data_IF_250073827650
#
_entry.id   IF_250073827650
#
_cell.length_a   1.000
_cell.length_b   1.000
_cell.length_c   1.000
_cell.angle_alpha   90.00
_cell.angle_beta   90.00
_cell.angle_gamma   90.00
#
_symmetry.space_group_name_H-M   'P 1'
#
loop_
_entity.id
_entity.type
_entity.pdbx_description
1 polymer ?
#
# COMPACT_ATOMS: atom_id res chain seq x y z
N UNK A 1 9.33 -9.31 -15.83
CA UNK A 1 10.04 -8.02 -16.74
C UNK A 1 11.44 -7.81 -16.15
N UNK A 2 11.47 -6.46 -14.99
CA UNK A 2 12.62 -5.97 -14.79
C UNK A 2 13.65 -7.00 -14.65
N UNK A 3 13.91 -7.85 -13.94
CA UNK A 3 14.49 -9.14 -14.14
C UNK A 3 14.72 -9.69 -15.11
N UNK A 4 14.13 -10.06 -16.09
CA UNK A 4 14.92 -10.54 -17.35
C UNK A 4 15.37 -9.38 -18.30
N UNK A 5 14.71 -8.42 -18.00
CA UNK A 5 15.30 -7.09 -18.93
C UNK A 5 16.77 -6.96 -18.66
N UNK A 6 17.02 -7.20 -17.10
CA UNK A 6 18.61 -7.02 -16.22
C UNK A 6 19.40 -8.01 -16.90
N UNK A 7 18.82 -9.42 -16.68
CA UNK A 7 19.73 -10.57 -16.64
C UNK A 7 20.49 -10.32 -18.31
N UNK A 8 19.33 -10.60 -19.40
CA UNK A 8 19.29 -10.19 -20.84
C UNK A 8 20.07 -9.27 -21.18
N UNK A 9 19.84 -8.31 -20.30
CA UNK A 9 21.42 -6.60 -20.39
C UNK A 9 22.44 -7.42 -19.94
N UNK A 10 22.77 -7.85 -19.38
CA UNK A 10 24.32 -8.54 -18.57
C UNK A 10 24.75 -10.00 -19.12
N UNK A 11 23.77 -10.55 -19.94
CA UNK A 11 24.33 -11.73 -20.29
C UNK A 11 23.32 -12.01 -21.67
N UNK A 12 24.02 -11.12 -22.90
CA UNK A 12 23.47 -11.20 -23.99
C UNK A 12 23.17 -13.01 -24.98
N UNK A 13 24.17 -14.03 -24.31
CA UNK A 13 24.61 -15.10 -24.87
C UNK A 13 23.80 -16.10 -23.99
N UNK A 14 22.65 -15.54 -23.01
CA UNK A 14 21.74 -16.72 -22.57
C UNK A 14 20.24 -15.90 -23.32
N UNK A 15 19.44 -17.28 -23.73
CA UNK A 15 18.50 -17.25 -23.83
C UNK A 15 17.34 -17.22 -22.55
N UNK A 16 16.46 -15.75 -22.35
CA UNK A 16 15.99 -15.34 -21.26
C UNK A 16 14.02 -15.34 -21.87
N UNK A 17 13.22 -16.51 -21.43
CA UNK A 17 11.92 -16.60 -21.50
C UNK A 17 10.87 -15.68 -20.13
N UNK A 18 10.17 -15.56 -20.56
CA UNK A 18 8.84 -14.93 -19.81
C UNK A 18 7.99 -15.61 -19.91
N UNK A 19 7.47 -16.46 -18.99
CA UNK A 19 5.99 -17.52 -19.24
C UNK A 19 4.63 -16.15 -18.65
N UNK A 20 4.01 -15.51 -19.23
CA UNK A 20 3.12 -15.06 -18.91
C UNK A 20 1.53 -15.95 -18.57
N UNK A 21 1.30 -15.86 -17.58
CA UNK A 21 -0.74 -16.43 -17.34
C UNK A 21 -1.23 -15.58 -18.59
N UNK A 22 -1.43 -14.35 -18.42
CA UNK A 22 -2.51 -13.23 -19.21
C UNK A 22 -2.23 -13.59 -20.56
N UNK A 23 -3.13 -13.00 -21.09
CA UNK A 23 -3.18 -13.15 -22.62
C UNK A 23 -2.36 -11.31 -22.90
N UNK A 24 -2.46 -10.54 -21.96
CA UNK A 24 -1.70 -9.56 -21.91
C UNK A 24 -0.67 -9.87 -20.61
N UNK A 25 0.57 -8.90 -20.51
CA UNK A 25 1.71 -9.02 -20.02
C UNK A 25 1.08 -7.26 -19.06
N UNK A 26 1.99 -7.23 -17.73
CA UNK A 26 2.28 -6.03 -16.75
C UNK A 26 0.66 -5.63 -15.90
N UNK A 27 -0.60 -6.19 -16.34
CA UNK A 27 -1.44 -5.92 -16.34
C UNK A 27 -1.66 -5.59 -14.62
N UNK A 28 -0.92 -5.72 -14.01
CA UNK A 28 -0.81 -4.92 -12.67
C UNK A 28 -0.52 -3.72 -12.08
N UNK A 29 0.49 -3.33 -13.44
CA UNK A 29 1.15 -2.25 -13.27
C UNK A 29 0.37 -1.22 -13.97
N UNK A 30 -0.53 -1.70 -15.16
CA UNK A 30 -1.42 -1.06 -15.52
C UNK A 30 -2.42 -0.28 -14.74
N UNK A 31 -3.00 -0.88 -13.81
CA UNK A 31 -3.98 -0.80 -12.96
C UNK A 31 -3.16 0.05 -11.38
N UNK A 32 -2.06 -0.14 -11.18
CA UNK A 32 -1.46 0.56 -10.15
C UNK A 32 -1.92 2.38 -10.45
N UNK A 33 -1.81 2.65 -8.73
CA UNK A 33 -1.74 4.00 -8.75
C UNK A 33 -2.73 4.82 -9.78
N UNK A 34 -4.36 3.92 -9.71
CA UNK A 34 -5.14 4.71 -10.25
C UNK A 34 -4.55 4.78 -11.98
N UNK A 35 -4.47 3.94 -12.20
CA UNK A 35 -3.74 4.00 -13.76
C UNK A 35 -2.14 4.85 -14.01
N UNK A 36 -1.76 5.63 -12.96
CA UNK A 36 -0.95 6.14 -13.47
C UNK A 36 0.86 5.10 -13.13
N UNK A 37 0.68 4.36 -12.34
CA UNK A 37 1.72 3.67 -11.72
C UNK A 37 2.15 4.42 -10.94
N UNK A 38 2.18 4.25 -9.74
CA UNK A 38 3.14 4.35 -8.56
C UNK A 38 4.61 3.82 -8.42
N UNK A 39 5.71 4.01 -9.39
CA UNK A 39 6.88 3.57 -10.01
C UNK A 39 7.55 3.29 -8.58
N UNK A 40 7.68 4.34 -7.47
CA UNK A 40 8.53 4.41 -6.12
C UNK A 40 8.20 5.63 -5.67
N UNK A 41 8.95 5.27 -4.10
CA UNK A 41 9.24 6.62 -3.72
C UNK A 41 10.03 7.32 -3.14
N UNK A 42 10.17 9.28 -2.84
CA UNK A 42 11.20 9.64 -2.78
C UNK A 42 12.02 9.91 -1.40
N UNK A 43 12.41 8.22 -0.83
CA UNK A 43 13.40 7.96 -0.02
C UNK A 43 14.21 6.90 -0.46
N UNK A 44 15.53 8.31 -0.28
CA UNK A 44 17.02 8.10 -0.50
C UNK A 44 17.77 7.56 0.54
N UNK A 45 17.08 7.20 2.10
CA UNK A 45 18.31 6.49 2.81
C UNK A 45 17.90 4.91 2.99
N UNK A 46 18.93 4.24 2.93
CA UNK A 46 18.18 2.64 3.27
C UNK A 46 17.54 2.08 4.55
N UNK A 47 18.20 3.27 5.89
CA UNK A 47 17.79 2.89 6.93
C UNK A 47 16.25 3.51 7.60
N UNK A 48 15.50 4.47 6.05
CA UNK A 48 14.52 5.04 6.59
C UNK A 48 13.50 4.72 5.54
N UNK A 49 14.15 3.77 4.71
CA UNK A 49 12.82 3.09 3.64
C UNK A 49 12.45 1.78 4.03
N UNK A 50 13.61 1.20 4.75
CA UNK A 50 13.09 -0.10 6.06
C UNK A 50 12.15 0.11 6.40
N UNK A 51 11.92 1.24 7.41
CA UNK A 51 11.11 1.68 8.29
C UNK A 51 9.74 1.57 7.85
N UNK A 52 9.42 1.47 6.36
CA UNK A 52 7.95 1.68 5.50
C UNK A 52 7.77 -0.33 5.24
N UNK A 53 8.62 -0.75 5.98
CA UNK A 53 8.12 -2.37 5.49
C UNK A 53 8.03 -3.08 7.09
N UNK A 54 6.53 -3.54 7.58
CA UNK A 54 6.35 -3.85 8.57
C UNK A 54 7.10 -5.04 9.15
N UNK A 55 7.13 -5.91 7.98
CA UNK A 55 8.06 -7.25 7.93
C UNK A 55 9.21 -7.06 7.23
N UNK A 56 10.10 -7.04 7.11
CA UNK A 56 11.05 -7.29 6.56
C UNK A 56 12.11 -6.15 6.31
N UNK A 57 11.69 -5.50 7.50
CA UNK A 57 12.62 -4.38 7.73
C UNK A 57 14.43 -4.77 7.88
N UNK A 58 14.54 -5.58 8.36
CA UNK A 58 16.09 -6.11 8.63
C UNK A 58 16.42 -6.88 7.96
N UNK A 59 15.68 -7.75 7.21
CA UNK A 59 15.77 -8.52 5.75
C UNK A 59 16.71 -7.54 4.52
N UNK A 60 15.32 -6.12 4.49
CA UNK A 60 16.00 -5.30 3.08
C UNK A 60 17.15 -4.56 3.24
N UNK A 61 17.33 -4.05 4.60
CA UNK A 61 18.56 -3.00 4.64
C UNK A 61 19.94 -3.49 3.77
N UNK A 62 19.96 -4.44 4.08
CA UNK A 62 21.45 -4.89 3.21
C UNK A 62 21.16 -4.81 1.16
N UNK A 63 20.01 -5.07 1.06
CA UNK A 63 19.46 -5.29 -0.03
C UNK A 63 18.89 -3.89 -0.75
N UNK A 64 18.73 -2.97 0.24
CA UNK A 64 18.70 -1.59 -0.44
C UNK A 64 19.57 -0.79 -0.44
N UNK A 65 20.68 -0.98 0.18
CA UNK A 65 22.50 -0.58 0.24
C UNK A 65 22.78 -1.09 -1.01
N UNK A 66 22.61 -1.79 -1.97
CA UNK A 66 23.00 -2.59 -3.16
C UNK A 66 21.92 -1.75 -4.76
N UNK A 67 20.61 -1.86 -4.13
CA UNK A 67 19.34 -1.14 -5.47
C UNK A 67 18.37 -1.02 -4.46
N UNK A 68 18.15 0.41 -4.40
CA UNK A 68 17.27 1.31 -4.09
C UNK A 68 16.19 1.94 -4.90
N UNK A 69 15.72 3.11 -4.69
CA UNK A 69 14.94 3.85 -4.97
C UNK A 69 15.55 4.84 -5.98
N UNK A 70 16.92 5.53 -5.87
CA UNK A 70 17.31 6.35 -6.75
C UNK A 70 18.09 5.65 -7.90
N UNK A 71 18.30 3.82 -7.62
CA UNK A 71 18.78 3.17 -8.34
C UNK A 71 17.45 2.89 -9.63
N UNK A 72 16.20 2.49 -9.15
CA UNK A 72 15.11 2.40 -10.24
C UNK A 72 14.99 3.61 -10.53
N UNK A 73 14.83 4.80 -9.72
CA UNK A 73 14.64 6.15 -11.21
C UNK A 73 15.63 6.26 -12.06
N UNK A 74 17.32 6.19 -11.70
CA UNK A 74 18.41 6.18 -12.96
C UNK A 74 17.75 4.82 -13.71
N UNK A 75 17.41 3.82 -13.29
CA UNK A 75 17.11 2.71 -14.61
C UNK A 75 15.93 3.18 -15.23
N UNK A 76 15.53 3.81 -15.23
CA UNK A 76 13.82 4.43 -16.14
C UNK A 76 14.47 5.79 -16.91
N UNK A 77 14.91 6.66 -16.21
CA UNK A 77 15.71 7.77 -17.23
C UNK A 77 16.48 7.51 -17.76
N UNK A 78 17.21 6.66 -17.71
CA UNK A 78 18.41 6.18 -18.65
C UNK A 78 18.12 5.25 -20.20
N UNK A 79 16.36 5.22 -19.75
CA UNK A 79 15.69 4.40 -21.10
C UNK A 79 14.55 5.81 -21.20
N UNK A 80 14.68 6.60 -21.28
CA UNK A 80 14.09 7.71 -21.26
C UNK A 80 12.84 7.79 -20.73
N UNK A 81 12.43 7.36 -19.32
CA UNK A 81 11.01 7.46 -18.84
C UNK A 81 11.28 8.74 -17.52
N UNK A 82 11.15 9.94 -17.36
CA UNK A 82 11.35 11.14 -16.44
C UNK A 82 10.11 10.55 -15.66
N UNK A 83 10.14 10.74 -14.31
CA UNK A 83 9.59 10.13 -13.32
C UNK A 83 9.79 11.49 -12.61
N UNK A 84 7.87 11.80 -12.08
CA UNK A 84 7.88 13.00 -10.91
C UNK A 84 7.41 12.71 -9.78
N UNK A 85 7.91 13.62 -8.50
CA UNK A 85 7.75 13.35 -7.32
C UNK A 85 6.61 14.37 -6.84
N UNK A 86 5.69 13.19 -6.03
CA UNK A 86 4.38 14.50 -5.54
C UNK A 86 4.82 14.44 -3.90
N UNK A 87 3.68 15.70 -3.69
CA UNK A 87 4.20 15.98 -2.06
C UNK A 87 3.85 14.93 -1.05
N UNK A 88 3.23 13.65 -1.09
CA UNK A 88 3.56 12.61 -0.11
C UNK A 88 4.82 11.78 -0.74
N UNK A 89 6.15 12.33 -1.25
CA UNK A 89 6.89 11.35 -1.91
C UNK A 89 6.19 10.06 -2.61
N UNK A 90 5.50 9.86 -3.25
CA UNK A 90 5.12 8.70 -4.14
C UNK A 90 6.03 9.27 -5.61
N UNK A 91 6.40 8.71 -6.25
CA UNK A 91 6.42 8.80 -7.68
C UNK A 91 6.31 8.24 -8.79
N UNK A 92 5.71 9.11 -9.86
CA UNK A 92 5.23 8.64 -10.91
C UNK A 92 5.63 8.81 -12.13
N UNK A 93 5.48 8.38 -13.28
CA UNK A 93 5.80 9.11 -15.12
C UNK A 93 4.92 10.28 -14.87
N UNK A 94 6.06 11.25 -15.51
CA UNK A 94 5.76 12.62 -16.05
C UNK A 94 4.16 13.03 -16.81
N UNK A 95 3.98 11.59 -17.41
CA UNK A 95 3.27 11.82 -18.59
C UNK A 95 1.72 11.02 -17.89
N UNK A 96 1.77 10.70 -16.39
CA UNK A 96 0.85 10.46 -16.23
C UNK A 96 0.14 9.04 -16.27
N UNK A 97 0.59 8.32 -16.94
CA UNK A 97 0.31 6.94 -17.21
C UNK A 97 0.97 5.99 -17.30
N UNK A 98 0.36 5.09 -16.63
CA UNK A 98 1.38 3.64 -16.34
C UNK A 98 1.29 3.01 -18.21
N UNK A 99 1.11 3.27 -19.05
CA UNK A 99 1.19 2.72 -20.22
C UNK A 99 2.94 3.62 -20.60
N UNK A 100 3.19 4.25 -20.17
CA UNK A 100 4.74 4.58 -20.63
C UNK A 100 5.96 3.88 -19.28
N UNK A 101 5.67 3.24 -18.40
CA UNK A 101 6.37 2.16 -17.98
C UNK A 101 5.92 0.44 -18.68
N UNK A 102 4.49 0.47 -19.24
CA UNK A 102 4.35 -0.69 -19.82
C UNK A 102 5.23 -0.56 -21.21
N UNK A 103 4.96 0.50 -21.87
CA UNK A 103 6.02 0.61 -22.90
C UNK A 103 7.55 0.42 -22.88
N UNK A 104 8.04 1.07 -22.01
CA UNK A 104 8.97 1.40 -21.59
C UNK A 104 9.74 -0.67 -21.68
N UNK A 105 9.30 -1.34 -20.50
CA UNK A 105 9.18 -2.47 -20.40
C UNK A 105 9.43 -3.41 -21.47
N UNK A 106 8.32 -3.44 -22.26
CA UNK A 106 8.24 -3.81 -23.77
C UNK A 106 9.17 -3.84 -24.32
N UNK A 107 9.39 -2.45 -24.63
CA UNK A 107 10.72 -2.18 -25.77
C UNK A 107 11.90 -2.50 -25.42
N UNK A 108 12.48 -2.14 -23.72
CA UNK A 108 13.45 -2.87 -23.31
C UNK A 108 13.81 -4.55 -23.70
N UNK A 109 12.51 -5.33 -23.23
CA UNK A 109 12.41 -6.49 -23.64
C UNK A 109 12.54 -6.58 -24.95
N UNK A 110 12.09 -5.95 -25.71
CA UNK A 110 12.37 -6.45 -27.08
C UNK A 110 14.03 -5.74 -27.97
N UNK A 111 14.45 -5.16 -27.25
CA UNK A 111 15.69 -4.75 -27.43
C UNK A 111 16.88 -5.68 -27.26
N UNK A 112 16.73 -6.27 -25.78
CA UNK A 112 17.42 -7.18 -25.31
C UNK A 112 17.15 -8.90 -25.28
N UNK A 113 16.08 -8.73 -26.81
CA UNK A 113 15.83 -10.19 -27.53
C UNK A 113 14.71 -11.12 -26.01
N UNK A 114 14.65 -10.43 -25.26
CA UNK A 114 13.89 -11.52 -24.20
C UNK A 114 12.58 -11.86 -24.88
N UNK A 115 11.93 -13.23 -24.63
CA UNK A 115 11.03 -13.81 -25.46
C UNK A 115 9.68 -13.85 -24.39
N UNK A 116 8.51 -13.29 -24.65
CA UNK A 116 7.71 -13.34 -23.63
C UNK A 116 6.38 -14.29 -24.16
N UNK A 117 6.17 -15.04 -24.05
CA UNK A 117 4.93 -16.19 -24.13
C UNK A 117 4.08 -16.01 -23.89
N UNK A 118 2.87 -15.39 -24.02
CA UNK A 118 1.46 -15.27 -23.60
C UNK A 118 0.50 -16.29 -23.40
N UNK A 119 -0.51 -16.90 -22.15
CA UNK A 119 -1.49 -17.68 -21.71
C UNK A 119 -0.67 -18.83 -21.67
N UNK A 120 0.70 -18.86 -20.96
CA UNK A 120 1.50 -20.02 -20.57
C UNK A 120 1.53 -20.01 -18.88
N UNK A 121 0.34 -20.61 -18.59
CA UNK A 121 0.33 -20.51 -17.26
C UNK A 121 0.80 -21.94 -16.65
N UNK A 122 1.91 -21.80 -15.49
CA UNK A 122 2.79 -22.64 -15.02
C UNK A 122 1.59 -23.73 -14.32
N UNK A 123 1.67 -25.35 -14.57
CA UNK A 123 1.18 -26.40 -13.87
C UNK A 123 1.72 -27.16 -13.15
N UNK A 124 2.93 -27.40 -13.41
CA UNK A 124 4.26 -28.24 -12.59
C UNK A 124 5.02 -27.70 -12.49
N UNK A 125 6.27 -27.78 -11.53
CA UNK A 125 7.83 -27.44 -11.90
C UNK A 125 7.93 -28.61 -10.88
N UNK A 126 9.31 -29.64 -11.57
CA UNK A 126 10.22 -30.35 -11.11
C UNK A 126 11.84 -30.19 -11.59
N UNK A 127 12.54 -30.88 -10.76
CA UNK A 127 13.84 -30.75 -10.97
C UNK A 127 14.16 -31.76 -11.31
N UNK A 128 14.75 -32.22 -12.61
CA UNK A 128 15.19 -33.62 -13.16
C UNK A 128 16.49 -33.26 -14.09
N UNK A 129 17.66 -34.13 -14.41
CA UNK A 129 18.53 -34.35 -14.85
C UNK A 129 19.28 -32.70 -14.70
N UNK A 130 19.40 -32.05 -13.38
CA UNK A 130 19.91 -31.05 -13.18
C UNK A 130 19.58 -29.73 -14.04
N UNK A 131 18.44 -30.26 -14.90
CA UNK A 131 17.29 -28.93 -15.25
C UNK A 131 16.14 -28.67 -14.80
N UNK A 132 15.24 -27.23 -14.44
CA UNK A 132 13.70 -27.37 -14.45
C UNK A 132 13.02 -27.51 -15.43
N UNK A 133 11.99 -28.42 -14.91
CA UNK A 133 10.83 -28.79 -16.66
C UNK A 133 9.54 -28.40 -15.85
N UNK A 134 9.12 -27.26 -16.45
CA UNK A 134 8.41 -26.72 -16.44
C UNK A 134 6.89 -26.95 -17.33
N UNK A 135 6.00 -27.70 -16.80
CA UNK A 135 4.92 -28.15 -17.52
C UNK A 135 4.02 -26.21 -17.84
N UNK A 136 3.40 -26.20 -18.94
CA UNK A 136 2.49 -25.58 -18.91
C UNK A 136 1.51 -25.56 -19.42
N UNK A 137 0.15 -24.51 -20.05
CA UNK A 137 -1.05 -25.15 -20.83
C UNK A 137 -0.81 -25.64 -22.33
N UNK A 138 0.71 -24.74 -22.82
CA UNK A 138 0.88 -24.83 -23.55
C UNK A 138 2.12 -25.90 -24.38
N UNK A 139 2.46 -26.02 -23.42
CA UNK A 139 3.64 -27.20 -23.99
C UNK A 139 4.56 -27.07 -22.37
N UNK A 140 5.68 -28.30 -22.81
CA UNK A 140 6.90 -28.18 -22.09
C UNK A 140 8.09 -27.65 -22.05
N UNK A 141 8.66 -26.69 -20.75
CA UNK A 141 10.11 -26.45 -21.21
C UNK A 141 11.12 -26.41 -20.07
N UNK A 142 12.20 -26.58 -20.65
CA UNK A 142 13.92 -26.92 -19.34
C UNK A 142 14.36 -25.96 -19.58
N UNK A 143 14.97 -25.36 -18.69
CA UNK A 143 15.80 -24.37 -18.15
C UNK A 143 16.35 -24.47 -17.13
N UNK A 144 17.97 -24.06 -17.18
CA UNK A 144 18.99 -24.79 -15.88
C UNK A 144 18.32 -23.45 -14.62
N UNK A 145 17.70 -22.42 -14.99
CA UNK A 145 17.26 -21.27 -13.97
C UNK A 145 15.66 -21.09 -13.97
N UNK A 146 15.04 -20.78 -13.15
CA UNK A 146 13.65 -19.90 -12.75
C UNK A 146 13.65 -19.30 -11.99
N UNK A 147 13.23 -18.26 -12.45
CA UNK A 147 12.59 -17.23 -11.30
C UNK A 147 11.22 -16.89 -11.05
N UNK A 148 10.96 -17.28 -10.54
CA UNK A 148 9.09 -16.77 -10.07
C UNK A 148 9.04 -15.25 -9.16
N UNK A 149 8.11 -14.89 -10.26
CA UNK A 149 7.53 -13.29 -10.07
C UNK A 149 6.05 -13.23 -10.20
N UNK A 150 5.03 -14.28 -9.49
CA UNK A 150 4.29 -14.22 -10.12
C UNK A 150 2.91 -13.29 -9.00
N UNK A 151 3.75 -12.58 -8.09
CA UNK A 151 3.01 -12.37 -7.25
C UNK A 151 2.08 -13.17 -6.00
N UNK A 152 1.20 -12.85 -5.26
CA UNK A 152 0.20 -13.29 -4.77
C UNK A 152 -0.67 -14.88 -5.38
N UNK A 153 -0.13 -15.68 -5.54
CA UNK A 153 -0.66 -16.70 -6.67
C UNK A 153 -1.04 -18.49 -5.63
N UNK A 154 -1.87 -18.39 -4.50
CA UNK A 154 -1.90 -19.71 -4.01
C UNK A 154 -1.68 -20.96 -4.88
N UNK A 155 -1.73 -21.10 -6.25
CA UNK A 155 -1.05 -22.38 -6.66
C UNK A 155 0.22 -22.24 -7.05
N UNK A 156 0.66 -21.49 -7.27
CA UNK A 156 2.39 -21.04 -7.22
C UNK A 156 3.25 -21.20 -5.79
N UNK A 157 1.96 -20.93 -4.60
CA UNK A 157 2.80 -21.05 -3.44
C UNK A 157 2.28 -22.80 -3.28
N UNK A 158 1.26 -23.39 -3.52
CA UNK A 158 1.09 -24.85 -3.38
C UNK A 158 2.36 -25.74 -4.12
N UNK A 159 2.62 -25.31 -5.64
CA UNK A 159 3.91 -25.92 -6.18
C UNK A 159 5.09 -25.54 -5.68
N UNK A 160 5.46 -24.22 -4.63
CA UNK A 160 6.86 -23.86 -3.84
C UNK A 160 6.70 -25.56 -2.64
N UNK A 161 5.82 -25.28 -2.22
CA UNK A 161 5.40 -25.73 -1.13
C UNK A 161 5.76 -27.69 -1.36
N UNK A 162 5.62 -28.33 -2.56
CA UNK A 162 5.31 -29.45 -3.28
C UNK A 162 7.02 -29.94 -3.46
N UNK A 163 7.63 -28.45 -3.76
CA UNK A 163 9.13 -28.39 -3.73
C UNK A 163 9.95 -28.52 -2.07
N UNK A 164 9.33 -28.44 -1.34
CA UNK A 164 10.13 -27.98 0.09
C UNK A 164 10.40 -27.26 0.67
N UNK A 165 9.98 -26.12 -0.22
CA UNK A 165 9.54 -24.56 1.16
C UNK A 165 8.54 -24.29 2.15
N UNK A 166 8.57 -23.87 3.13
CA UNK A 166 7.74 -23.36 3.86
C UNK A 166 7.16 -21.93 3.64
N UNK A 167 5.70 -22.00 3.15
CA UNK A 167 5.00 -21.29 2.80
C UNK A 167 3.96 -20.74 4.08
N UNK A 168 4.58 -19.41 4.52
CA UNK A 168 3.93 -18.80 5.01
C UNK A 168 2.31 -18.04 4.88
N UNK A 169 1.23 -18.23 5.50
CA UNK A 169 0.25 -17.86 4.34
C UNK A 169 -0.33 -16.26 4.93
N UNK A 170 -0.29 -16.16 3.53
CA UNK A 170 -0.64 -14.46 3.62
C UNK A 170 -1.87 -14.04 4.41
N UNK A 171 -1.50 -13.06 4.94
CA UNK A 171 -2.57 -12.14 5.32
C UNK A 171 -2.96 -10.82 5.00
N UNK A 172 -4.47 -9.88 4.76
CA UNK A 172 -4.86 -8.75 4.75
C UNK A 172 -3.82 -7.79 4.79
N UNK A 173 -3.64 -7.15 4.24
CA UNK A 173 -2.89 -5.41 4.29
C UNK A 173 -2.90 -4.57 3.36
N UNK A 174 -2.88 -2.85 4.47
CA UNK A 174 -3.23 -2.08 3.50
C UNK A 174 -4.88 -1.92 3.11
N UNK A 175 -5.56 -2.40 4.53
CA UNK A 175 -7.24 -2.71 3.68
C UNK A 175 -8.22 -1.60 4.74
N UNK A 176 -8.70 -0.83 4.32
CA UNK A 176 -9.98 0.05 5.10
C UNK A 176 -10.65 -0.72 6.80
N UNK A 177 -11.01 -0.31 7.48
CA UNK A 177 -11.85 -0.67 8.61
C UNK A 177 -13.46 -0.41 8.00
N UNK A 178 -13.78 -1.83 8.19
CA UNK A 178 -15.71 -1.25 8.04
C UNK A 178 -16.10 -1.23 9.78
N UNK A 179 -17.00 0.14 10.02
CA UNK A 179 -17.06 0.37 11.28
C UNK A 179 -18.59 0.93 11.02
N UNK A 180 -19.60 0.52 11.96
CA UNK A 180 -20.67 0.76 12.32
C UNK A 180 -20.91 1.69 13.55
N UNK A 181 -20.82 3.03 13.48
CA UNK A 181 -20.98 3.96 14.27
C UNK A 181 -22.00 5.46 13.78
N UNK A 182 -22.10 5.87 15.20
CA UNK A 182 -23.30 6.75 15.00
C UNK A 182 -22.37 8.08 14.54
N UNK A 183 -21.78 7.99 15.50
CA UNK A 183 -20.74 9.48 15.13
C UNK A 183 -20.19 9.40 13.60
N UNK A 184 -20.02 8.89 13.27
CA UNK A 184 -19.49 8.65 11.59
C UNK A 184 -20.59 8.49 10.43
N UNK A 185 -22.40 7.65 10.88
CA UNK A 185 -22.70 8.14 10.06
C UNK A 185 -23.36 9.04 9.42
N UNK A 186 -23.42 8.96 8.11
CA UNK A 186 -24.36 9.90 6.97
C UNK A 186 -22.89 11.39 7.02
N UNK A 187 -21.90 11.24 7.35
CA UNK A 187 -20.97 11.80 6.86
C UNK A 187 -19.74 11.71 5.60
N UNK A 188 -19.69 10.81 5.14
CA UNK A 188 -18.66 10.26 4.16
C UNK A 188 -17.83 11.43 3.32
N UNK A 189 -17.03 11.30 3.01
CA UNK A 189 -16.32 12.05 2.18
C UNK A 189 -15.64 13.18 3.23
N UNK A 190 -15.27 12.93 4.37
CA UNK A 190 -14.92 14.24 5.41
C UNK A 190 -13.40 13.64 5.83
N UNK A 191 -12.78 14.54 5.98
CA UNK A 191 -11.77 14.22 5.92
C UNK A 191 -10.89 15.16 7.22
N UNK A 192 -10.45 14.22 8.28
CA UNK A 192 -9.70 15.17 9.39
C UNK A 192 -7.95 14.68 8.95
N UNK A 193 -6.89 15.87 9.07
CA UNK A 193 -5.76 15.49 8.10
C UNK A 193 -4.86 15.37 8.77
N UNK A 194 -5.05 15.06 10.76
CA UNK A 194 -4.26 14.83 11.70
C UNK A 194 -4.43 14.10 12.80
N UNK A 195 -4.50 12.86 12.51
CA UNK A 195 -5.52 12.04 13.74
C UNK A 195 -4.63 11.30 13.81
N UNK A 196 -4.53 10.37 15.61
CA UNK A 196 -3.67 9.33 15.85
C UNK A 196 -5.14 7.90 16.22
N UNK A 197 -4.51 7.42 15.53
CA UNK A 197 -5.80 5.92 15.62
C UNK A 197 -5.52 5.12 16.53
N UNK A 198 -5.65 4.41 17.41
CA UNK A 198 -5.12 2.78 18.31
C UNK A 198 -5.73 2.25 17.90
N UNK A 199 -5.26 0.80 18.47
CA UNK A 199 -6.20 -0.35 18.56
C UNK A 199 -6.26 -0.74 19.90
N UNK A 200 -7.44 -0.42 20.72
CA UNK A 200 -7.65 -1.09 22.53
C UNK A 200 -6.61 -2.78 22.09
N UNK A 201 -6.68 -2.84 23.07
CA UNK A 201 -5.68 -3.69 24.12
C UNK A 201 -4.89 -4.19 23.57
N UNK A 202 -4.06 -3.14 22.84
CA UNK A 202 -3.11 -3.15 21.93
C UNK A 202 -1.64 -2.30 21.77
N UNK A 203 -0.82 -2.30 21.00
CA UNK A 203 0.35 -1.13 20.84
C UNK A 203 0.45 -0.54 20.02
N UNK A 204 -0.75 -0.88 18.54
CA UNK A 204 -0.91 -0.44 17.47
C UNK A 204 -1.07 0.89 17.88
N UNK A 205 -0.88 1.31 17.22
CA UNK A 205 -1.47 3.15 16.66
C UNK A 205 -0.46 3.76 15.01
N UNK A 206 -1.05 4.53 14.70
CA UNK A 206 -0.48 5.24 13.65
C UNK A 206 -1.43 6.86 13.22
N UNK A 207 -0.80 7.48 12.41
CA UNK A 207 -0.94 8.63 12.46
C UNK A 207 -0.85 9.19 11.32
N UNK A 208 -1.67 10.54 11.00
CA UNK A 208 -1.85 10.84 9.94
C UNK A 208 -3.38 11.43 9.20
N UNK A 209 -3.70 11.44 7.48
CA UNK A 209 -4.72 11.72 6.75
C UNK A 209 -6.00 10.26 7.50
N UNK A 210 -7.13 10.77 8.19
CA UNK A 210 -8.60 9.74 8.32
C UNK A 210 -9.47 10.61 7.09
N UNK A 211 -9.84 9.35 6.32
CA UNK A 211 -11.22 9.97 5.66
C UNK A 211 -12.25 8.55 6.11
N UNK A 212 -13.36 9.38 6.43
CA UNK A 212 -14.45 8.48 6.68
C UNK A 212 -15.27 8.65 5.77
N UNK A 213 -15.83 7.13 4.98
CA UNK A 213 -15.99 6.64 4.00
C UNK A 213 -17.61 5.77 4.41
N UNK A 214 -18.57 5.46 3.38
CA UNK A 214 -19.92 4.57 3.40
C UNK A 214 -19.57 3.39 4.18
N UNK A 215 -18.66 2.66 4.65
CA UNK A 215 -18.85 1.93 5.24
C UNK A 215 -17.93 1.75 6.55
N UNK A 216 -17.46 3.02 7.21
CA UNK A 216 -16.29 3.22 7.45
C UNK A 216 -15.13 4.23 7.26
N UNK A 217 -13.66 3.67 7.86
CA UNK A 217 -12.85 4.58 7.45
C UNK A 217 -11.65 4.52 6.76
N UNK A 218 -10.74 4.82 6.03
CA UNK A 218 -9.94 4.79 5.40
C UNK A 218 -8.44 5.85 5.52
N UNK A 219 -7.88 5.81 4.36
CA UNK A 219 -6.46 6.79 4.14
C UNK A 219 -5.59 6.53 5.58
N UNK A 220 -4.68 6.90 5.11
CA UNK A 220 -2.99 6.52 5.28
C UNK A 220 -3.08 6.49 7.40
N UNK A 221 -3.81 7.38 8.00
CA UNK A 221 -3.64 6.49 9.13
C UNK A 221 -4.50 5.04 9.87
N UNK A 222 -5.09 4.89 8.61
CA UNK A 222 -6.10 3.58 8.77
C UNK A 222 -5.20 2.28 7.48
N UNK A 223 -4.56 2.80 6.81
CA UNK A 223 -4.04 2.09 5.79
C UNK A 223 -2.76 1.69 6.40
N UNK A 224 -2.29 1.99 7.13
CA UNK A 224 -0.46 2.14 8.09
C UNK A 224 -1.17 1.22 8.51
N UNK A 225 -1.75 1.82 9.54
CA UNK A 225 -2.35 0.60 11.04
C UNK A 225 -2.60 -0.69 10.70
N UNK A 226 -3.26 -0.94 9.59
CA UNK A 226 -3.68 -2.30 9.18
C UNK A 226 -2.28 -2.98 8.43
N UNK A 227 -1.71 -1.75 7.88
CA UNK A 227 -0.67 -2.65 7.09
C UNK A 227 0.44 -3.41 8.63
N UNK A 228 0.84 -2.63 9.53
CA UNK A 228 1.39 -2.76 10.94
C UNK A 228 0.80 -3.85 11.29
N UNK A 229 -0.36 -3.65 11.77
CA UNK A 229 -1.18 -4.34 12.91
C UNK A 229 -1.60 -5.60 12.03
N UNK A 230 -1.30 -6.03 10.25
CA UNK A 230 -1.94 -7.35 9.92
C UNK A 230 -2.22 -8.60 10.42
N UNK A 231 -0.96 -9.09 10.92
CA UNK A 231 -0.73 -10.49 11.50
C UNK A 231 -1.48 -10.29 12.69
N UNK A 232 -1.22 -9.42 13.83
CA UNK A 232 -2.47 -9.42 15.16
C UNK A 232 -3.79 -9.35 14.85
N UNK A 233 -3.98 -8.49 13.82
CA UNK A 233 -5.77 -8.01 13.38
C UNK A 233 -6.32 -9.37 12.99
N UNK A 234 -4.85 -10.58 12.35
CA UNK A 234 -5.69 -11.66 11.62
C UNK A 234 -5.95 -12.47 12.26
N UNK A 235 -4.91 -12.69 13.42
CA UNK A 235 -5.11 -13.55 15.10
C UNK A 235 -6.34 -13.05 15.45
N UNK A 236 -7.02 -11.81 15.30
CA UNK A 236 -8.26 -11.59 16.19
C UNK A 236 -9.58 -11.71 15.11
N UNK A 237 -9.23 -12.20 13.91
CA UNK A 237 -10.26 -12.18 13.05
C UNK A 237 -11.07 -11.28 12.35
N UNK A 238 -10.56 -10.52 12.58
CA UNK A 238 -10.64 -8.86 11.71
C UNK A 238 -11.71 -8.28 12.98
N UNK A 239 -12.01 -8.42 14.20
CA UNK A 239 -13.09 -8.03 15.27
C UNK A 239 -12.53 -7.58 15.86
N UNK A 240 -12.33 -5.81 16.19
CA UNK A 240 -11.48 -5.04 17.04
C UNK A 240 -12.40 -3.71 17.61
N UNK A 241 -11.65 -3.11 18.54
CA UNK A 241 -11.79 -1.69 18.55
C UNK A 241 -10.97 -0.84 18.38
N UNK A 242 -11.58 0.64 17.74
CA UNK A 242 -10.49 1.38 17.64
C UNK A 242 -10.74 3.00 18.92
N UNK A 243 -9.49 3.53 19.14
CA UNK A 243 -9.65 5.04 19.53
C UNK A 243 -9.05 5.84 18.62
N UNK A 244 -9.67 6.78 18.62
CA UNK A 244 -9.32 7.74 17.88
C UNK A 244 -9.16 9.00 18.71
N UNK A 245 -7.80 9.98 18.30
CA UNK A 245 -7.98 11.43 18.79
C UNK A 245 -7.78 12.19 17.74
N UNK A 246 -8.97 12.97 17.67
CA UNK A 246 -9.31 14.05 16.42
C UNK A 246 -8.57 15.16 16.03
N UNK A 247 -7.56 15.09 17.06
CA UNK A 247 -6.96 16.71 17.17
C UNK A 247 -5.37 16.78 18.38
N UNK A 248 -5.04 15.08 18.49
CA UNK A 248 -3.40 15.19 18.91
C UNK A 248 -3.28 16.17 19.92
N UNK A 249 -4.34 15.95 21.03
CA UNK A 249 -4.31 16.39 22.03
C UNK A 249 -4.94 16.01 23.35
N UNK A 250 -4.00 16.12 24.81
CA UNK A 250 -4.20 15.51 26.23
C UNK A 250 -5.81 16.28 26.27
N UNK A 251 -6.16 15.08 27.23
CA UNK A 251 -8.11 15.81 27.65
C UNK A 251 -7.93 16.70 28.52
N UNK A 252 -6.46 17.34 29.38
CA UNK A 252 -6.41 18.23 29.73
C UNK A 252 -6.10 19.25 29.24
N UNK A 253 -5.29 19.44 28.26
CA UNK A 253 -5.26 20.31 26.91
C UNK A 253 -6.55 20.66 26.35
N UNK A 254 -7.04 19.48 25.98
CA UNK A 254 -8.73 20.07 25.20
C UNK A 254 -9.52 20.39 26.13
N UNK A 255 -9.13 20.26 27.52
CA UNK A 255 -10.75 20.49 28.32
C UNK A 255 -10.31 22.44 29.07
N UNK A 256 -8.39 22.30 28.63
CA UNK A 256 -8.43 23.99 29.10
C UNK A 256 -8.81 24.74 28.23
N UNK A 257 -8.80 24.43 26.80
CA UNK A 257 -8.77 25.25 25.50
C UNK A 257 -10.54 25.19 25.75
N UNK A 258 -11.61 24.27 25.66
CA UNK A 258 -12.59 24.58 25.60
C UNK A 258 -13.09 25.87 26.87
N UNK A 259 -12.63 25.44 28.09
CA UNK A 259 -12.72 26.42 29.02
C UNK A 259 -12.80 27.78 28.60
N UNK A 260 -11.57 27.92 27.71
CA UNK A 260 -11.22 29.74 27.29
C UNK A 260 -12.30 29.89 26.48
N UNK A 261 -13.03 28.70 25.45
CA UNK A 261 -13.70 28.87 24.24
C UNK A 261 -14.97 29.05 24.68
N UNK A 262 -15.24 28.45 25.92
CA UNK A 262 -16.69 28.95 26.74
C UNK A 262 -17.03 30.24 26.75
N UNK A 263 -15.57 30.95 27.26
CA UNK A 263 -16.04 32.29 27.56
C UNK A 263 -15.57 33.16 25.98
N UNK A 264 -15.29 33.34 25.46
CA UNK A 264 -15.56 34.11 23.89
C UNK A 264 -16.56 33.45 23.50
N UNK A 265 -16.78 32.44 22.98
CA UNK A 265 -18.12 31.73 22.10
C UNK A 265 -19.60 31.84 22.97
N UNK A 266 -19.51 32.64 24.15
CA UNK A 266 -20.73 32.17 25.41
C UNK A 266 -22.05 32.72 24.35
N UNK A 267 -22.03 33.04 23.38
CA UNK A 267 -23.28 33.64 23.52
C UNK A 267 -23.42 32.53 21.73
N UNK A 268 -22.46 31.71 21.24
CA UNK A 268 -22.70 31.22 19.89
C UNK A 268 -23.64 29.61 20.70
N UNK A 269 -23.41 29.14 19.19
CA UNK A 269 -24.43 27.32 19.83
C UNK A 269 -22.68 26.61 19.66
N UNK A 270 -22.97 25.69 20.81
CA UNK A 270 -21.81 24.08 20.30
C UNK A 270 -21.89 23.84 19.26
N UNK A 271 -22.96 22.85 18.88
CA UNK A 271 -23.37 22.63 17.61
C UNK A 271 -22.69 23.47 16.07
N UNK A 272 -22.65 24.42 16.08
CA UNK A 272 -22.41 25.30 15.07
C UNK A 272 -21.29 26.04 14.83
N UNK A 273 -20.26 25.72 16.04
CA UNK A 273 -18.96 26.35 16.31
C UNK A 273 -17.91 25.60 16.23
N UNK A 274 -17.95 25.05 15.11
CA UNK A 274 -16.86 23.96 15.52
C UNK A 274 -15.62 24.47 15.70
N UNK A 275 -14.44 23.52 16.70
CA UNK A 275 -13.11 24.08 16.91
C UNK A 275 -11.93 23.08 16.31
N UNK A 276 -11.29 23.36 16.76
CA UNK A 276 -9.77 22.37 16.71
C UNK A 276 -9.73 22.21 15.51
N UNK A 277 -9.82 23.30 14.37
CA UNK A 277 -10.20 22.68 13.06
C UNK A 277 -10.86 21.51 12.31
N UNK A 278 -11.63 20.98 13.47
CA UNK A 278 -12.51 19.99 12.77
C UNK A 278 -13.49 20.35 11.33
N UNK A 279 -13.96 19.50 10.78
CA UNK A 279 -14.43 19.77 10.04
C UNK A 279 -15.83 19.30 10.45
N UNK A 280 -16.96 20.63 10.31
CA UNK A 280 -17.85 21.22 10.57
C UNK A 280 -19.15 19.87 10.37
N UNK A 281 -19.19 18.94 9.68
CA UNK A 281 -19.62 17.73 9.92
C UNK A 281 -19.32 16.59 11.02
N UNK A 282 -18.54 16.61 11.23
CA UNK A 282 -17.16 15.70 12.34
C UNK A 282 -17.90 16.34 13.43
N UNK A 283 -17.44 17.56 13.61
CA UNK A 283 -17.53 18.17 15.07
C UNK A 283 -19.13 18.37 15.07
N UNK A 284 -19.78 18.41 14.55
CA UNK A 284 -21.38 18.70 14.86
C UNK A 284 -21.77 16.72 15.44
N UNK A 285 -21.40 16.06 14.37
CA UNK A 285 -21.54 14.47 15.15
C UNK A 285 -20.79 14.14 16.49
N UNK A 286 -19.59 14.55 16.94
CA UNK A 286 -19.56 14.56 17.95
C UNK A 286 -20.40 15.15 19.10
N UNK A 287 -20.91 16.19 18.94
CA UNK A 287 -21.54 17.42 19.97
C UNK A 287 -22.61 16.74 19.58
N UNK A 288 -23.43 15.63 19.08
CA UNK A 288 -24.78 15.31 19.12
C UNK A 288 -24.51 13.86 19.84
N UNK A 289 -23.27 13.34 19.43
CA UNK A 289 -23.27 11.91 20.36
C UNK A 289 -22.75 12.65 21.96
N UNK A 290 -22.12 13.17 22.93
CA UNK A 290 -22.01 14.09 23.77
C UNK A 290 -23.15 14.31 24.48
N UNK A 291 -24.56 13.93 23.78
CA UNK A 291 -25.56 14.03 24.59
C UNK A 291 -25.92 15.71 24.57
N UNK A 292 -25.67 16.34 23.61
CA UNK A 292 -25.30 18.05 23.59
C UNK A 292 -26.19 18.18 22.73
N UNK A 293 -27.28 19.22 22.62
CA UNK A 293 -28.52 19.83 21.95
C UNK A 293 -27.89 20.67 20.98
N UNK A 294 -28.62 20.75 20.18
CA UNK A 294 -27.96 22.03 19.19
C UNK A 294 -28.42 23.75 19.42
N UNK A 295 -28.87 23.52 20.62
CA UNK A 295 -29.69 24.75 20.60
C UNK A 295 -28.35 25.27 21.48
N UNK A 296 -27.91 24.32 22.62
CA UNK A 296 -27.28 24.87 23.43
C UNK A 296 -26.01 25.61 23.25
N UNK A 297 -25.76 26.62 24.26
CA UNK A 297 -24.51 27.56 23.82
C UNK A 297 -23.88 27.64 24.47
N UNK A 298 -22.36 28.00 24.26
CA UNK A 298 -21.30 27.86 25.38
C UNK A 298 -21.21 28.50 26.84
N UNK A 299 -22.08 29.54 27.04
CA UNK A 299 -22.16 30.35 28.02
C UNK A 299 -23.76 30.06 28.40
#
# INVERSE_FOLDING_TARGET
>A
FFTAINIAQQNPHLKVVILERGKEGLAKVKVSGGGRCNVTHAEFIPSELVLNYPRGEKELLGPFHQFMTGDTINWFEKRGVVLKIEDDGRMFPESNTSQTIIDCFLNEAKKYHVEILYSHSLKTMQQADNLWHLETLQGLFKTKNVVIATGSNPKIWNLLEELGHTILQAVPSLFTFNIKDQRINDIPGVVSSNVEVHIVDSNLYSEGPLLITHWGMSAPAILKLSAFGAIELAKRDYKFQIEINFIKKSFEDCLDILKLIKQELAKKTIYKSAQFELPKRLWQKLVLASKIEKEVRWG
#
